data_IF_887930246527
#
_entry.id   IF_887930246527
#
_cell.length_a   1.000
_cell.length_b   1.000
_cell.length_c   1.000
_cell.angle_alpha   90.00
_cell.angle_beta   90.00
_cell.angle_gamma   90.00
#
_symmetry.space_group_name_H-M   'P 1'
#
loop_
_entity.id
_entity.type
_entity.pdbx_description
1 polymer ?
#
# COMPACT_ATOMS: atom_id res chain seq x y z
N UNK A 1 -12.98 16.13 -13.56
CA UNK A 1 -12.72 16.37 -11.82
C UNK A 1 -10.97 15.42 -11.64
N UNK A 2 -10.34 15.56 -10.85
CA UNK A 2 -9.00 14.89 -10.20
C UNK A 2 -9.52 13.66 -9.86
N UNK A 3 -9.21 12.55 -10.00
CA UNK A 3 -9.25 11.64 -9.32
C UNK A 3 -8.20 11.62 -8.00
N UNK A 4 -9.32 11.26 -6.97
CA UNK A 4 -7.77 11.21 -5.36
C UNK A 4 -8.28 9.63 -5.33
N UNK A 5 -6.78 9.25 -4.77
CA UNK A 5 -6.12 7.69 -4.48
C UNK A 5 -6.09 8.09 -2.98
N UNK A 6 -6.73 7.77 -1.88
CA UNK A 6 -6.34 7.36 -0.58
C UNK A 6 -5.94 6.35 -0.48
N UNK A 7 -4.13 6.25 -0.14
CA UNK A 7 -3.42 4.91 0.39
C UNK A 7 -3.74 4.60 1.59
N UNK A 8 -4.46 3.38 1.84
CA UNK A 8 -4.38 2.26 3.09
C UNK A 8 -3.23 1.87 3.09
N UNK A 9 -2.76 1.66 4.78
CA UNK A 9 -1.95 0.91 5.24
C UNK A 9 -1.09 -0.56 5.14
N UNK A 10 -2.66 -0.98 4.15
CA UNK A 10 -2.05 -2.46 4.11
C UNK A 10 -1.79 -2.48 2.55
N UNK A 11 -2.17 -1.72 1.47
CA UNK A 11 -1.66 -1.36 0.37
C UNK A 11 0.21 -0.55 0.69
N UNK A 12 -0.15 0.43 1.14
CA UNK A 12 1.09 0.82 1.21
C UNK A 12 2.17 0.39 2.08
N UNK A 13 2.28 -0.96 2.74
CA UNK A 13 2.87 -2.37 3.23
C UNK A 13 3.62 -3.31 1.86
N UNK A 14 2.28 -3.41 1.50
CA UNK A 14 2.72 -4.26 0.01
C UNK A 14 3.24 -3.55 -1.05
N UNK A 15 3.38 -1.71 -1.37
CA UNK A 15 4.01 -1.55 -2.54
C UNK A 15 5.25 -1.04 -1.62
N UNK A 16 5.77 -0.80 -0.13
CA UNK A 16 6.88 -0.89 -0.27
C UNK A 16 7.59 -2.02 0.67
N UNK A 17 6.91 -3.03 -0.14
CA UNK A 17 7.45 -4.79 0.38
C UNK A 17 7.83 -4.63 1.81
N UNK A 18 6.85 -4.42 2.94
CA UNK A 18 7.31 -4.46 4.04
C UNK A 18 7.68 -6.11 4.68
N UNK A 19 8.52 -6.59 5.19
CA UNK A 19 8.26 -8.01 5.58
C UNK A 19 7.80 -8.62 5.99
N UNK A 20 7.17 -9.89 5.39
CA UNK A 20 5.94 -10.41 5.94
C UNK A 20 4.47 -9.61 5.79
N UNK A 21 4.41 -8.81 4.98
CA UNK A 21 3.55 -8.25 4.51
C UNK A 21 3.56 -7.95 2.52
N UNK A 22 3.91 -8.63 2.11
CA UNK A 22 4.07 -8.70 0.79
C UNK A 22 2.74 -9.11 -0.29
N UNK A 23 1.59 -9.28 0.82
CA UNK A 23 0.24 -9.16 -0.13
C UNK A 23 -0.63 -9.18 0.54
N UNK A 24 -2.13 -8.28 0.48
CA UNK A 24 -2.87 -8.03 1.03
C UNK A 24 -4.35 -8.63 0.35
N UNK A 25 -5.29 -8.35 1.45
CA UNK A 25 -6.99 -8.73 0.51
C UNK A 25 -7.04 -10.07 0.62
N UNK A 26 -8.34 -10.63 0.31
CA UNK A 26 -9.19 -12.11 0.18
C UNK A 26 -8.74 -12.62 -1.04
N UNK A 27 -8.63 -14.16 -0.88
CA UNK A 27 -9.04 -14.97 -2.17
C UNK A 27 -9.24 -14.36 -3.29
N UNK A 28 -10.27 -13.96 -3.72
CA UNK A 28 -10.78 -13.39 -4.44
C UNK A 28 -10.80 -12.16 -5.44
N UNK A 29 -9.59 -11.37 -4.41
CA UNK A 29 -9.01 -10.05 -4.28
C UNK A 29 -7.98 -9.88 -3.59
N UNK A 30 -6.92 -10.75 -4.63
CA UNK A 30 -5.73 -10.62 -3.87
C UNK A 30 -4.74 -9.20 -4.68
N UNK A 31 -4.05 -8.65 -3.58
CA UNK A 31 -3.31 -7.45 -3.82
C UNK A 31 -1.94 -7.76 -3.36
N UNK A 32 -0.72 -8.26 -4.86
CA UNK A 32 0.74 -8.13 -4.78
C UNK A 32 1.38 -7.22 -5.28
N UNK A 33 2.36 -7.08 -5.04
CA UNK A 33 2.85 -5.84 -5.61
C UNK A 33 3.10 -5.25 -6.66
N UNK A 34 3.02 -6.21 -7.94
CA UNK A 34 2.65 -6.44 -9.42
C UNK A 34 1.96 -5.49 -9.44
N UNK A 35 0.80 -5.48 -8.91
CA UNK A 35 -1.30 -5.36 -9.09
C UNK A 35 -1.01 -3.91 -8.71
N UNK A 36 -0.43 -4.11 -7.47
CA UNK A 36 -0.17 -2.51 -6.43
C UNK A 36 0.94 -1.59 -7.84
N UNK A 37 1.92 -1.83 -7.84
CA UNK A 37 3.00 -0.73 -8.94
C UNK A 37 1.97 -0.67 -10.18
N UNK A 38 1.19 -1.59 -10.84
CA UNK A 38 0.27 -1.66 -12.07
C UNK A 38 -0.30 -0.67 -11.96
N UNK A 39 -1.52 -0.48 -10.66
CA UNK A 39 -2.11 0.44 -10.33
C UNK A 39 -1.84 1.78 -9.91
N UNK A 40 -0.67 1.97 -9.13
CA UNK A 40 -0.45 3.78 -9.15
C UNK A 40 0.25 3.78 -10.09
N UNK A 41 1.09 3.16 -11.26
CA UNK A 41 1.33 3.66 -12.52
C UNK A 41 0.25 4.37 -13.63
N UNK A 42 -0.40 3.63 -13.04
CA UNK A 42 -1.90 3.77 -14.30
C UNK A 42 -2.22 4.80 -14.21
N UNK A 43 -2.51 5.27 -12.14
CA UNK A 43 -3.09 6.33 -11.97
C UNK A 43 -2.50 7.98 -11.66
N UNK A 44 -1.42 7.31 -11.71
CA UNK A 44 -0.09 8.10 -11.90
C UNK A 44 -0.21 9.08 -13.53
N UNK A 45 0.11 8.31 -14.50
CA UNK A 45 -0.24 8.53 -15.77
C UNK A 45 -1.67 9.60 -16.07
N UNK A 46 -2.81 8.54 -15.04
CA UNK A 46 -4.27 9.85 -15.48
C UNK A 46 -4.14 11.20 -14.39
N UNK A 47 -3.23 11.38 -13.73
CA UNK A 47 -2.85 12.62 -13.17
C UNK A 47 -3.70 12.94 -12.10
N UNK A 48 -4.16 11.19 -11.28
CA UNK A 48 -4.77 11.20 -9.72
C UNK A 48 -3.72 12.22 -9.09
N UNK A 49 -4.29 12.38 -8.07
CA UNK A 49 -3.72 13.03 -6.20
C UNK A 49 -3.87 11.46 -5.28
N UNK A 50 -2.66 11.31 -5.39
CA UNK A 50 -2.28 10.38 -3.67
C UNK A 50 -2.44 11.13 -3.01
N UNK A 51 -3.52 10.09 -1.64
CA UNK A 51 -3.23 10.97 -0.01
C UNK A 51 -2.47 9.90 0.45
N UNK A 52 -1.59 10.16 1.25
CA UNK A 52 -1.10 9.15 2.28
C UNK A 52 -1.98 9.73 3.87
N UNK A 53 -2.88 9.35 4.04
CA UNK A 53 -3.03 9.34 5.83
C UNK A 53 -2.26 9.37 7.23
N UNK A 54 -2.24 10.19 7.36
CA UNK A 54 -1.51 10.31 8.75
C UNK A 54 -1.60 8.84 9.45
N UNK A 55 -2.99 8.24 9.98
CA UNK A 55 -3.12 7.37 10.29
C UNK A 55 -1.76 6.16 9.52
N UNK A 56 -2.19 5.82 8.10
CA UNK A 56 -1.45 4.58 7.16
C UNK A 56 -0.15 4.97 7.15
N UNK A 57 0.56 6.62 7.49
CA UNK A 57 1.84 6.12 7.69
C UNK A 57 2.37 6.42 9.44
N UNK A 58 1.50 6.36 10.16
CA UNK A 58 1.71 5.77 11.86
C UNK A 58 2.17 4.44 11.36
N UNK A 59 0.58 3.61 11.26
CA UNK A 59 1.10 1.72 11.09
C UNK A 59 1.85 0.83 10.05
N UNK A 60 2.02 1.79 9.09
CA UNK A 60 3.33 1.99 7.99
C UNK A 60 4.40 1.48 9.23
N UNK A 61 4.40 2.31 9.57
CA UNK A 61 5.51 2.60 10.67
C UNK A 61 6.15 1.76 11.45
N UNK A 62 4.95 1.25 12.28
CA UNK A 62 4.57 0.35 13.24
C UNK A 62 5.21 -1.26 12.67
N UNK A 63 4.85 -1.50 11.35
CA UNK A 63 4.71 -2.70 10.84
C UNK A 63 5.97 -2.95 10.27
N UNK A 64 6.78 -1.90 10.06
CA UNK A 64 8.35 -1.98 9.46
C UNK A 64 9.19 -1.50 11.18
N UNK A 65 9.38 -1.24 11.90
CA UNK A 65 9.60 -1.19 13.05
C UNK A 65 9.49 -2.35 13.62
N UNK A 66 8.56 -3.25 13.33
CA UNK A 66 8.32 -4.65 13.71
C UNK A 66 8.52 -6.33 12.85
N UNK A 67 9.16 -5.78 11.97
CA UNK A 67 9.03 -6.31 10.54
C UNK A 67 10.83 -7.63 11.10
N UNK A 68 11.30 -7.38 12.27
CA UNK A 68 12.34 -8.23 11.92
C UNK A 68 12.60 -8.86 13.57
N UNK A 69 11.25 -8.39 14.38
CA UNK A 69 10.70 -9.50 15.43
C UNK A 69 10.03 -10.24 15.01
N UNK A 70 10.47 -11.60 15.46
CA UNK A 70 9.08 -12.61 15.47
C UNK A 70 8.29 -12.63 16.21
N UNK A 71 6.98 -11.96 15.61
CA UNK A 71 5.53 -12.29 16.27
C UNK A 71 5.15 -13.69 16.78
#
# INVERSE_FOLDING_TARGET
>A
MRKILVIDTSILCVWLEIPGKTTCGTSNDHWDKVRVDDVIAQEEQQGAMFILPLASLIETGNHIAHANTKE
#
